data_IF_242552022695
#
_entry.id   IF_242552022695
#
_cell.length_a   1.000
_cell.length_b   1.000
_cell.length_c   1.000
_cell.angle_alpha   90.00
_cell.angle_beta   90.00
_cell.angle_gamma   90.00
#
_symmetry.space_group_name_H-M   'P 1'
#
loop_
_entity.id
_entity.type
_entity.pdbx_description
1 polymer ?
#
# COMPACT_ATOMS: atom_id res chain seq x y z
N UNK A 1 2.65 -9.64 -22.61
CA UNK A 1 3.37 -8.80 -22.84
C UNK A 1 3.63 -7.64 -21.37
N UNK A 2 4.34 -7.50 -20.68
CA UNK A 2 4.42 -6.83 -19.42
C UNK A 2 4.46 -5.41 -19.90
N UNK A 3 3.66 -4.60 -19.74
CA UNK A 3 3.55 -2.86 -20.06
C UNK A 3 5.15 -2.55 -19.55
N UNK A 4 5.43 -1.45 -20.69
CA UNK A 4 6.68 -0.91 -19.80
C UNK A 4 6.14 -0.07 -18.28
N UNK A 5 7.37 -0.01 -17.84
CA UNK A 5 7.97 0.73 -16.68
C UNK A 5 7.12 1.74 -16.75
N UNK A 6 7.52 2.90 -17.85
CA UNK A 6 7.44 3.97 -18.23
C UNK A 6 5.65 4.53 -18.19
N UNK A 7 5.35 3.41 -18.65
CA UNK A 7 3.40 3.53 -18.77
C UNK A 7 2.69 3.55 -17.51
N UNK A 8 3.22 3.08 -16.28
CA UNK A 8 2.71 3.09 -14.95
C UNK A 8 3.01 4.71 -14.24
N UNK A 9 3.73 5.42 -15.02
CA UNK A 9 3.46 6.79 -14.42
C UNK A 9 2.57 7.86 -14.69
N UNK A 10 1.68 8.05 -15.65
CA UNK A 10 0.72 8.30 -15.56
C UNK A 10 -0.42 7.92 -14.85
N UNK A 11 -0.60 6.16 -14.90
CA UNK A 11 -1.85 5.92 -13.82
C UNK A 11 -0.91 6.54 -12.16
N UNK A 12 0.39 6.66 -11.82
CA UNK A 12 0.50 6.69 -10.60
C UNK A 12 0.70 8.08 -10.39
N UNK A 13 0.99 9.18 -11.34
CA UNK A 13 0.51 10.55 -10.65
C UNK A 13 -1.02 11.20 -10.71
N UNK A 14 -1.90 10.40 -11.75
CA UNK A 14 -3.44 10.10 -11.40
C UNK A 14 -3.35 9.96 -9.83
N UNK A 15 -3.40 8.34 -9.36
CA UNK A 15 -3.76 8.24 -8.13
C UNK A 15 -2.98 9.25 -7.38
N UNK A 16 -1.86 10.12 -7.10
CA UNK A 16 -1.48 10.82 -6.07
C UNK A 16 -2.29 11.61 -6.12
N UNK A 17 -2.76 12.34 -7.20
CA UNK A 17 -3.17 13.16 -7.27
C UNK A 17 -5.03 13.00 -6.58
N UNK A 18 -5.49 11.72 -6.96
CA UNK A 18 -6.91 11.38 -6.42
C UNK A 18 -6.50 11.61 -4.89
N UNK A 19 -5.43 10.53 -4.39
CA UNK A 19 -5.29 10.97 -3.39
C UNK A 19 -5.43 12.05 -2.85
N UNK A 20 -4.47 12.82 -3.04
CA UNK A 20 -4.10 14.10 -2.17
C UNK A 20 -6.14 15.11 -1.86
N UNK A 21 -6.82 14.83 -3.32
CA UNK A 21 -8.12 15.34 -3.51
C UNK A 21 -9.13 14.83 -1.75
N UNK A 22 -9.04 13.09 -2.33
CA UNK A 22 -9.89 12.28 -1.10
C UNK A 22 -9.26 12.89 0.00
N UNK A 23 -7.85 13.24 0.79
CA UNK A 23 -7.59 13.47 2.25
C UNK A 23 -7.52 14.86 2.36
N UNK A 24 -8.01 15.98 1.22
CA UNK A 24 -7.83 17.15 1.84
C UNK A 24 -9.39 17.23 2.20
N UNK A 25 -10.62 16.86 1.16
CA UNK A 25 -11.75 17.06 0.95
C UNK A 25 -12.90 16.17 1.24
N UNK A 26 -12.10 15.38 1.43
CA UNK A 26 -13.82 14.16 1.70
C UNK A 26 -12.95 13.43 3.59
N UNK A 27 -11.76 13.05 3.75
CA UNK A 27 -11.62 12.23 4.81
C UNK A 27 -11.02 13.37 6.10
N UNK A 28 -11.64 14.16 6.10
CA UNK A 28 -10.97 15.08 7.16
C UNK A 28 -10.25 14.32 8.84
N UNK A 29 -8.97 14.70 9.25
CA UNK A 29 -8.28 14.15 10.00
C UNK A 29 -9.56 14.38 11.57
N UNK A 30 -9.86 15.33 11.50
CA UNK A 30 -10.71 15.55 12.89
C UNK A 30 -11.97 14.76 12.72
N UNK A 31 -12.70 13.72 11.82
CA UNK A 31 -13.37 13.36 11.88
C UNK A 31 -13.15 11.30 11.79
N UNK A 32 -12.30 11.77 10.94
CA UNK A 32 -11.72 10.04 10.57
C UNK A 32 -10.13 9.76 10.32
N UNK A 33 -9.42 10.24 11.85
CA UNK A 33 -7.87 10.20 11.67
C UNK A 33 -7.48 9.03 11.00
N UNK A 34 -7.67 7.61 11.10
CA UNK A 34 -7.12 6.48 10.67
C UNK A 34 -7.23 6.18 9.45
N UNK A 35 -8.36 6.74 8.99
CA UNK A 35 -8.61 6.61 7.57
C UNK A 35 -8.07 7.70 6.94
N UNK A 36 -7.98 9.12 7.38
CA UNK A 36 -6.87 10.27 7.06
C UNK A 36 -5.55 9.38 6.58
N UNK A 37 -4.77 9.02 7.48
CA UNK A 37 -3.50 8.43 7.58
C UNK A 37 -3.27 7.51 6.96
N UNK A 38 -4.48 6.40 6.74
CA UNK A 38 -4.44 5.26 5.85
C UNK A 38 -3.95 5.56 4.55
N UNK A 39 -4.67 6.90 3.97
CA UNK A 39 -4.89 7.04 2.24
C UNK A 39 -3.50 8.19 2.73
N UNK A 40 -2.87 9.25 3.79
CA UNK A 40 -1.69 9.50 3.68
C UNK A 40 -0.30 8.43 3.57
N UNK A 41 -0.58 7.40 3.93
CA UNK A 41 0.06 6.14 3.55
C UNK A 41 0.52 6.17 2.75
N UNK A 42 -0.62 5.21 1.89
CA UNK A 42 -1.35 4.89 0.32
C UNK A 42 -0.51 5.81 -0.69
N UNK A 43 -0.56 7.21 -0.40
CA UNK A 43 0.00 8.68 -1.42
C UNK A 43 1.38 8.31 -1.18
N UNK A 44 2.00 8.47 0.04
CA UNK A 44 3.79 8.07 0.22
C UNK A 44 4.13 6.76 -0.49
N UNK A 45 3.31 5.84 -0.15
CA UNK A 45 4.00 4.50 -0.86
C UNK A 45 3.99 4.70 -2.48
N UNK A 46 2.78 5.28 -2.80
CA UNK A 46 2.31 5.98 -4.53
C UNK A 46 3.59 6.89 -5.19
N UNK A 47 3.58 7.58 -4.30
CA UNK A 47 5.31 8.56 -4.60
C UNK A 47 6.57 7.72 -4.35
N UNK A 48 6.63 6.79 -3.85
CA UNK A 48 7.76 6.03 -3.90
C UNK A 48 7.97 5.12 -4.66
N UNK A 49 6.73 4.78 -5.04
CA UNK A 49 6.49 3.79 -6.60
C UNK A 49 7.12 4.19 -7.78
N UNK A 50 6.35 5.59 -7.68
CA UNK A 50 6.20 6.70 -8.58
C UNK A 50 7.82 7.06 -9.02
N UNK A 51 9.06 7.04 -7.86
CA UNK A 51 10.29 7.70 -7.95
C UNK A 51 10.63 6.28 -8.49
N UNK A 52 10.66 4.93 -7.49
CA UNK A 52 11.31 3.86 -8.28
C UNK A 52 10.31 3.83 -9.46
N UNK A 53 9.81 3.72 -10.42
CA UNK A 53 9.57 3.94 -12.35
C UNK A 53 9.91 4.70 -12.59
N UNK A 54 10.60 6.28 -11.82
CA UNK A 54 11.81 6.77 -12.91
C UNK A 54 13.12 6.12 -12.95
N UNK A 55 13.66 5.64 -11.97
CA UNK A 55 14.83 4.80 -12.13
C UNK A 55 14.52 3.34 -12.67
N UNK A 56 13.52 2.80 -13.51
CA UNK A 56 13.23 1.97 -13.95
C UNK A 56 13.05 0.77 -13.22
N UNK A 57 12.87 0.87 -11.71
CA UNK A 57 12.89 -0.43 -11.24
C UNK A 57 11.27 -0.76 -10.84
N UNK A 58 11.02 -1.92 -11.56
CA UNK A 58 9.60 -2.69 -11.70
C UNK A 58 9.34 -3.15 -10.09
N UNK A 59 8.40 -2.44 -9.30
CA UNK A 59 7.85 -2.88 -8.13
C UNK A 59 6.30 -3.32 -8.10
N UNK A 60 5.56 -4.35 -7.79
CA UNK A 60 4.71 -4.75 -7.53
C UNK A 60 3.66 -3.77 -6.97
N UNK A 61 3.09 -3.29 -7.52
CA UNK A 61 2.11 -2.59 -6.87
C UNK A 61 0.86 -3.16 -6.04
N UNK A 62 0.62 -4.37 -6.41
CA UNK A 62 -0.17 -5.44 -5.83
C UNK A 62 0.23 -5.74 -4.27
N UNK A 63 1.90 -5.92 -4.16
CA UNK A 63 2.58 -6.42 -2.96
C UNK A 63 2.12 -4.75 -2.09
N UNK A 64 2.32 -3.78 -2.62
CA UNK A 64 2.20 -2.70 -2.58
C UNK A 64 1.20 -2.32 -1.41
N UNK A 65 -0.36 -2.49 -2.05
CA UNK A 65 -1.45 -2.33 -1.87
C UNK A 65 -1.84 -3.23 -1.07
N UNK A 66 -1.84 -4.83 -0.82
CA UNK A 66 -2.30 -5.30 0.11
C UNK A 66 -1.61 -5.31 1.26
N UNK A 67 -0.12 -5.41 1.50
CA UNK A 67 0.59 -5.44 2.43
C UNK A 67 0.45 -3.60 3.42
N UNK A 68 0.26 -2.83 2.72
CA UNK A 68 -0.13 -1.36 3.09
C UNK A 68 -2.12 -2.04 4.20
N UNK A 69 -3.28 -2.16 3.60
CA UNK A 69 -3.81 -2.86 3.95
C UNK A 69 -4.04 -4.12 5.24
N UNK A 70 -3.07 -4.72 5.12
CA UNK A 70 -2.81 -5.42 6.05
C UNK A 70 -2.12 -4.98 7.16
N UNK A 71 -1.60 -3.94 6.99
CA UNK A 71 -0.55 -3.06 8.63
C UNK A 71 -2.24 -2.15 9.01
N UNK A 72 -2.89 -1.89 7.85
CA UNK A 72 -3.63 -1.08 8.14
C UNK A 72 -4.99 -1.84 9.47
N UNK A 73 -4.97 -3.09 8.61
CA UNK A 73 -6.48 -3.47 9.64
C UNK A 73 -5.44 -4.04 10.83
N UNK A 74 -4.20 -4.08 11.19
CA UNK A 74 -3.77 -4.61 12.33
C UNK A 74 -3.79 -3.29 13.21
N UNK A 75 -3.13 -2.51 12.27
CA UNK A 75 -3.24 -1.44 13.73
C UNK A 75 -5.20 -1.21 13.76
N UNK A 76 -5.96 -1.15 13.12
CA UNK A 76 -7.74 -1.19 13.59
C UNK A 76 -8.33 -1.50 14.75
N UNK A 77 -7.31 -3.36 14.58
CA UNK A 77 -7.50 -4.16 15.55
C UNK A 77 -7.06 -3.32 16.56
N UNK A 78 -5.83 -3.16 16.83
CA UNK A 78 -5.13 -2.65 18.46
C UNK A 78 -6.12 -1.42 18.51
N UNK A 79 -6.83 -0.41 18.01
CA UNK A 79 -6.77 0.88 18.31
C UNK A 79 -8.63 0.82 18.39
N UNK A 80 -9.24 -0.21 18.34
CA UNK A 80 -10.71 -0.63 18.59
C UNK A 80 -10.56 -1.52 19.87
N UNK A 81 -9.23 -2.39 19.97
CA UNK A 81 -9.10 -3.39 20.74
C UNK A 81 -10.17 -4.54 21.40
N UNK A 82 -10.49 -4.59 19.90
CA UNK A 82 -11.13 -6.04 19.27
C UNK A 82 -10.88 -7.60 19.22
N UNK A 83 -9.30 -7.65 19.70
CA UNK A 83 -9.09 -8.78 20.07
C UNK A 83 -9.93 -9.58 19.03
N UNK A 84 -9.77 -9.39 17.75
CA UNK A 84 -9.83 -10.18 16.53
C UNK A 84 -8.90 -10.46 15.67
N UNK A 85 -7.96 -12.13 16.13
CA UNK A 85 -7.34 -11.68 14.96
C UNK A 85 -7.01 -12.51 13.65
N UNK A 86 -8.56 -12.94 13.52
CA UNK A 86 -8.91 -13.39 12.04
C UNK A 86 -8.92 -12.59 11.04
N UNK A 87 -8.93 -11.47 11.16
CA UNK A 87 -8.75 -10.57 9.80
C UNK A 87 -7.64 -10.44 9.24
N UNK A 88 -6.82 -9.77 10.47
CA UNK A 88 -5.35 -10.22 10.61
C UNK A 88 -4.43 -11.15 9.58
N UNK A 89 -5.25 -12.41 10.10
CA UNK A 89 -4.48 -14.15 9.43
C UNK A 89 -4.73 -14.09 8.38
N UNK A 90 -6.36 -13.85 8.52
CA UNK A 90 -6.52 -13.76 6.72
C UNK A 90 -5.76 -12.64 5.72
N UNK A 91 -5.86 -11.75 5.99
CA UNK A 91 -4.86 -10.45 5.22
C UNK A 91 -3.30 -11.04 4.90
N UNK A 92 -2.77 -11.41 6.16
CA UNK A 92 -1.53 -11.88 5.86
C UNK A 92 -1.41 -13.26 4.76
N UNK A 93 -2.35 -14.27 4.77
CA UNK A 93 -2.52 -15.32 3.94
C UNK A 93 -2.64 -15.22 2.35
N UNK A 94 -3.29 -13.76 2.71
CA UNK A 94 -3.85 -13.21 1.26
C UNK A 94 -2.99 -12.83 0.44
N UNK A 95 -1.86 -11.83 1.27
CA UNK A 95 -0.52 -11.42 1.14
C UNK A 95 0.09 -12.55 0.13
N UNK A 96 0.84 -13.83 0.78
CA UNK A 96 1.28 -14.66 0.65
C UNK A 96 0.54 -15.14 -0.76
N UNK A 97 -0.62 -14.87 -1.39
CA UNK A 97 -1.57 -15.74 -2.58
C UNK A 97 -1.35 -14.53 -3.24
N UNK A 98 -1.25 -13.35 -2.75
CA UNK A 98 -0.85 -12.21 -4.16
C UNK A 98 0.38 -12.30 -5.22
N UNK A 99 1.44 -12.64 -3.44
CA UNK A 99 2.89 -12.89 -3.84
C UNK A 99 2.85 -14.13 -4.64
N UNK A 100 2.82 -15.12 -4.50
CA UNK A 100 2.74 -16.38 -5.06
C UNK A 100 1.76 -16.34 -6.59
N UNK A 101 0.68 -15.51 -6.64
CA UNK A 101 0.50 -14.97 -8.27
C UNK A 101 1.17 -14.08 -9.02
N UNK A 102 2.11 -13.15 -8.04
CA UNK A 102 2.81 -12.51 -9.21
C UNK A 102 3.93 -13.34 -9.47
N UNK A 103 4.19 -13.95 -9.01
CA UNK A 103 5.51 -15.00 -9.48
C UNK A 103 4.97 -15.82 -10.63
N UNK A 104 3.98 -16.82 -10.11
CA UNK A 104 3.59 -17.92 -11.31
C UNK A 104 3.31 -17.00 -12.79
N UNK A 105 2.84 -15.67 -12.77
CA UNK A 105 2.81 -15.02 -13.93
C UNK A 105 3.90 -14.53 -14.40
N UNK A 106 5.36 -14.97 -13.78
CA UNK A 106 6.60 -14.22 -14.74
C UNK A 106 6.58 -13.08 -14.59
N UNK A 107 5.80 -12.41 -13.94
CA UNK A 107 5.19 -10.77 -13.95
C UNK A 107 6.29 -10.11 -13.45
N UNK A 108 7.23 -10.50 -12.28
CA UNK A 108 7.58 -9.51 -11.29
C UNK A 108 8.69 -10.80 -10.43
N UNK A 109 9.81 -10.44 -9.96
CA UNK A 109 10.95 -11.78 -9.42
C UNK A 109 10.72 -11.24 -7.84
N UNK A 110 10.99 -12.01 -6.94
CA UNK A 110 11.03 -12.08 -5.83
C UNK A 110 11.69 -10.78 -4.83
N UNK A 111 13.08 -10.44 -5.40
CA UNK A 111 13.00 -8.83 -5.10
C UNK A 111 11.97 -7.74 -5.34
N UNK A 112 11.46 -8.05 -6.23
CA UNK A 112 10.52 -6.61 -6.60
C UNK A 112 9.39 -6.73 -5.91
N UNK A 113 8.88 -8.05 -5.96
CA UNK A 113 7.69 -8.29 -4.84
C UNK A 113 7.82 -7.80 -3.26
N UNK A 114 9.38 -8.25 -2.73
CA UNK A 114 10.13 -7.89 -1.40
C UNK A 114 9.75 -5.97 -1.20
N UNK A 115 10.51 -5.84 -2.19
CA UNK A 115 10.53 -3.98 -2.40
C UNK A 115 9.26 -3.38 -2.71
N UNK A 116 7.65 -4.15 -3.31
CA UNK A 116 7.08 -3.88 -3.15
C UNK A 116 6.26 -3.72 -1.52
N UNK A 117 6.51 -4.82 -1.44
CA UNK A 117 5.74 -5.14 0.15
C UNK A 117 6.15 -4.14 1.28
N UNK A 118 7.82 -3.94 0.86
CA UNK A 118 8.27 -2.50 2.22
C UNK A 118 7.86 -1.08 1.47
N UNK A 119 7.54 -0.94 0.42
CA UNK A 119 7.16 0.41 0.22
C UNK A 119 5.62 0.03 0.73
N UNK A 120 5.05 -0.43 0.53
CA UNK A 120 3.52 -0.46 1.25
C UNK A 120 3.37 -0.41 2.67
N UNK A 121 4.63 -1.09 3.50
CA UNK A 121 4.31 -1.17 4.83
C UNK A 121 5.18 0.02 5.51
N UNK A 122 6.27 0.31 5.48
CA UNK A 122 7.13 1.20 5.91
C UNK A 122 6.42 2.63 5.94
N UNK A 123 6.04 3.16 4.88
CA UNK A 123 4.49 4.38 4.86
C UNK A 123 3.32 3.94 5.43
N UNK A 124 2.89 2.92 5.69
CA UNK A 124 2.01 2.57 6.95
C UNK A 124 2.37 2.52 8.54
N UNK A 125 3.43 2.10 8.20
CA UNK A 125 3.82 2.19 9.81
C UNK A 125 3.97 3.68 10.21
N UNK A 126 5.13 4.31 9.18
CA UNK A 126 5.20 5.53 9.75
C UNK A 126 4.12 6.76 10.19
N UNK A 127 2.85 6.67 9.77
CA UNK A 127 1.86 7.16 10.30
C UNK A 127 0.59 6.40 10.69
N UNK A 128 1.03 4.70 11.08
CA UNK A 128 0.56 4.35 12.11
C UNK A 128 0.49 4.79 13.99
N UNK A 129 1.63 5.25 14.05
CA UNK A 129 1.94 5.93 15.22
C UNK A 129 1.34 7.26 15.73
N UNK A 130 0.85 7.76 14.76
CA UNK A 130 -0.13 9.31 14.70
C UNK A 130 -1.41 9.21 15.16
N UNK A 131 -2.48 7.88 15.28
CA UNK A 131 -3.86 7.65 15.24
C UNK A 131 -3.73 6.49 16.38
N UNK A 132 -2.79 5.71 15.92
CA UNK A 132 -2.66 4.65 17.37
C UNK A 132 -2.82 4.85 18.90
#
# INVERSE_FOLDING_TARGET
>A
MLPDVSQRRIPLVLQCFLYILLVKRSIIISRYPELHFFFLGALFSTILALICSLFKIKVSLHMLAISGLTIFVIGMNIHLQMQNPYWAAFLILMTGIVASSRLEMEAHTPKELFLGLLIGILPQLLFLFLWL
#
